data_IF_443073286273
#
_entry.id   IF_443073286273
#
_cell.length_a   1.000
_cell.length_b   1.000
_cell.length_c   1.000
_cell.angle_alpha   90.00
_cell.angle_beta   90.00
_cell.angle_gamma   90.00
#
_symmetry.space_group_name_H-M   'P 1'
#
loop_
_entity.id
_entity.type
_entity.pdbx_description
1 polymer ?
#
# COMPACT_ATOMS: atom_id res chain seq x y z
N UNK A 1 -15.96 -13.38 -7.51
CA UNK A 1 -16.26 -11.81 -7.69
C UNK A 1 -17.18 -11.60 -7.93
N UNK A 2 -18.46 -10.33 -7.35
CA UNK A 2 -19.38 -10.27 -8.18
C UNK A 2 -19.39 -8.80 -9.28
N UNK A 3 -20.78 -8.46 -9.82
CA UNK A 3 -20.29 -7.11 -10.42
C UNK A 3 -19.42 -6.22 -9.51
N UNK A 4 -19.32 -4.63 -9.86
CA UNK A 4 -19.05 -3.45 -8.87
C UNK A 4 -20.27 -2.82 -8.76
N UNK A 5 -20.07 -2.19 -7.82
CA UNK A 5 -21.36 -1.33 -7.43
C UNK A 5 -20.96 0.14 -6.78
N UNK A 6 -21.23 0.73 -7.28
CA UNK A 6 -20.96 2.22 -6.71
C UNK A 6 -22.05 2.82 -5.61
N UNK A 7 -21.84 3.20 -4.23
CA UNK A 7 -22.08 3.50 -3.46
C UNK A 7 -21.62 5.48 -2.89
N UNK A 8 -22.69 5.80 -2.12
CA UNK A 8 -22.18 7.00 -1.42
C UNK A 8 -20.97 6.39 -0.45
N UNK A 9 -20.33 7.32 0.21
CA UNK A 9 -19.47 6.43 1.04
C UNK A 9 -20.40 6.93 2.55
N UNK A 10 -20.05 5.43 2.87
CA UNK A 10 -20.86 5.47 4.02
C UNK A 10 -20.25 3.96 4.96
N UNK A 11 -21.10 3.86 6.24
CA UNK A 11 -20.31 2.90 7.34
C UNK A 11 -20.39 1.14 6.37
N UNK A 12 -19.46 0.72 6.05
CA UNK A 12 -19.24 -0.83 5.84
C UNK A 12 -19.69 -1.46 7.49
N UNK A 13 -21.17 -2.32 7.08
CA UNK A 13 -21.48 -3.06 8.13
C UNK A 13 -20.61 -4.34 8.13
N UNK A 14 -19.93 -5.12 9.32
CA UNK A 14 -19.70 -6.41 9.41
C UNK A 14 -20.06 -6.91 10.48
N UNK A 15 -19.88 -8.54 10.65
CA UNK A 15 -20.67 -8.82 11.91
C UNK A 15 -19.07 -9.14 13.05
N UNK A 16 -19.45 -9.24 13.98
CA UNK A 16 -18.13 -8.85 15.06
C UNK A 16 -17.25 -10.22 14.50
N UNK A 17 -17.84 -11.46 14.03
CA UNK A 17 -17.15 -12.89 14.10
C UNK A 17 -16.51 -12.53 12.67
N UNK A 18 -16.71 -11.37 11.88
CA UNK A 18 -15.78 -11.43 10.50
C UNK A 18 -14.26 -11.69 10.91
N UNK A 19 -13.71 -12.47 9.83
CA UNK A 19 -12.28 -12.94 10.11
C UNK A 19 -11.08 -11.56 10.22
N UNK A 20 -11.43 -10.57 9.47
CA UNK A 20 -10.93 -9.43 9.22
C UNK A 20 -10.72 -8.77 10.39
N UNK A 21 -11.27 -8.74 11.68
CA UNK A 21 -10.83 -8.59 13.15
C UNK A 21 -10.35 -9.53 13.77
N UNK A 22 -10.15 -10.40 13.38
CA UNK A 22 -9.62 -11.63 14.24
C UNK A 22 -7.98 -12.28 13.57
N UNK A 23 -8.41 -12.12 12.28
CA UNK A 23 -6.65 -12.58 11.68
C UNK A 23 -6.24 -11.86 11.12
N UNK A 24 -6.61 -10.51 10.57
CA UNK A 24 -6.34 -9.47 10.01
C UNK A 24 -5.52 -9.77 8.22
N UNK A 25 -6.45 -10.69 7.89
CA UNK A 25 -6.52 -11.29 6.54
C UNK A 25 -6.84 -9.93 5.34
N UNK A 26 -6.32 -9.39 5.18
CA UNK A 26 -6.68 -7.43 4.78
C UNK A 26 -4.99 -7.47 4.02
N UNK A 27 -5.88 -6.94 2.29
CA UNK A 27 -4.35 -6.38 1.78
C UNK A 27 -4.97 -5.27 1.83
N UNK A 28 -4.04 -3.51 0.48
CA UNK A 28 -4.73 -3.14 0.12
C UNK A 28 -3.73 -2.22 -1.16
N UNK A 29 -3.87 -1.24 -1.65
CA UNK A 29 -2.82 -0.62 -2.75
C UNK A 29 -3.23 1.07 -2.38
N UNK A 30 -2.37 1.62 -3.01
CA UNK A 30 -2.24 3.17 -2.87
C UNK A 30 -1.94 3.25 -4.58
N UNK A 31 -2.64 4.57 -5.37
CA UNK A 31 -2.25 4.88 -6.32
C UNK A 31 -2.86 6.40 -6.05
N UNK A 32 -2.39 7.12 -7.17
CA UNK A 32 -2.96 8.26 -7.33
C UNK A 32 -3.89 8.81 -8.93
N UNK A 33 -4.71 9.27 -8.92
CA UNK A 33 -4.96 10.47 -10.25
C UNK A 33 -4.73 11.88 -10.22
N UNK A 34 -3.92 12.16 -11.26
CA UNK A 34 -3.34 13.56 -11.56
C UNK A 34 -4.11 14.37 -12.53
N UNK A 35 -4.33 16.01 -12.68
CA UNK A 35 -5.05 16.60 -13.45
C UNK A 35 -4.11 17.47 -13.95
N UNK A 36 -3.84 17.59 -15.37
CA UNK A 36 -3.05 18.50 -16.32
C UNK A 36 -3.63 19.78 -16.32
N UNK A 37 -2.55 20.76 -17.26
CA UNK A 37 -3.56 22.20 -17.13
C UNK A 37 -4.27 21.94 -18.44
N UNK A 38 -4.67 20.50 -19.05
CA UNK A 38 -5.77 20.54 -19.96
C UNK A 38 -6.62 20.13 -19.81
N UNK A 39 -6.67 19.85 -18.51
CA UNK A 39 -7.96 19.12 -17.54
C UNK A 39 -8.55 17.96 -18.46
N UNK A 40 -7.20 17.04 -18.38
CA UNK A 40 -6.94 15.60 -18.36
C UNK A 40 -6.40 15.23 -17.46
N UNK A 41 -7.04 13.38 -17.22
CA UNK A 41 -6.74 12.69 -15.85
C UNK A 41 -5.85 11.71 -16.67
N UNK A 42 -4.76 11.75 -15.40
CA UNK A 42 -3.54 10.45 -16.08
C UNK A 42 -3.41 10.00 -14.38
N UNK A 43 -3.18 8.22 -14.84
CA UNK A 43 -2.76 7.72 -14.11
C UNK A 43 -1.45 7.27 -14.05
N UNK A 44 -0.78 6.77 -12.88
CA UNK A 44 0.65 6.50 -13.38
C UNK A 44 1.14 4.86 -13.47
N UNK A 45 1.17 3.88 -14.42
CA UNK A 45 1.42 2.95 -13.91
C UNK A 45 0.13 1.61 -13.63
N UNK A 46 -0.71 2.08 -13.50
CA UNK A 46 -1.75 1.41 -12.80
C UNK A 46 -2.02 -0.31 -12.97
N UNK A 47 -1.47 -0.79 -13.77
CA UNK A 47 -1.09 -2.14 -14.11
C UNK A 47 -0.34 -2.58 -13.63
N UNK A 48 1.00 -1.67 -12.79
CA UNK A 48 1.75 -2.10 -12.02
C UNK A 48 1.24 -2.27 -10.36
N UNK A 49 0.11 -1.48 -10.17
CA UNK A 49 -0.71 -1.55 -9.18
C UNK A 49 -1.43 -2.56 -8.62
N UNK A 50 -2.14 -3.23 -10.23
CA UNK A 50 -3.13 -4.38 -10.32
C UNK A 50 -2.41 -5.41 -10.13
N UNK A 51 -1.12 -5.66 -11.21
CA UNK A 51 -0.58 -6.58 -10.81
C UNK A 51 0.21 -7.18 -9.41
N UNK A 52 0.44 -6.30 -8.63
CA UNK A 52 0.92 -6.19 -7.53
C UNK A 52 0.17 -6.49 -6.10
N UNK A 53 -1.24 -6.04 -6.36
CA UNK A 53 -2.48 -6.15 -5.23
C UNK A 53 -2.60 -8.06 -5.78
N UNK A 54 -2.98 -8.83 -6.91
CA UNK A 54 -3.24 -9.84 -7.13
C UNK A 54 -1.61 -10.56 -6.49
N UNK A 55 -0.81 -10.57 -6.51
CA UNK A 55 0.37 -10.86 -6.05
C UNK A 55 0.66 -10.54 -4.38
N UNK A 56 -0.27 -9.59 -3.98
CA UNK A 56 -0.47 -9.60 -2.08
C UNK A 56 -1.62 -10.37 -2.28
N UNK A 57 -2.40 -10.74 -3.22
CA UNK A 57 -4.07 -11.82 -2.84
C UNK A 57 -3.14 -12.96 -2.50
N UNK A 58 -2.40 -13.44 -3.40
CA UNK A 58 -1.70 -14.70 -3.45
C UNK A 58 -0.81 -14.84 -2.15
N UNK A 59 -0.06 -14.13 -2.08
CA UNK A 59 0.69 -14.29 -0.18
C UNK A 59 -0.28 -14.24 0.77
N UNK A 60 -1.52 -13.87 0.70
CA UNK A 60 -2.16 -14.23 1.96
C UNK A 60 -3.48 -14.63 1.76
N UNK A 61 -4.03 -15.77 0.63
CA UNK A 61 -4.34 -16.79 0.27
C UNK A 61 -5.75 -16.08 0.32
N UNK A 62 -5.75 -15.26 -0.46
CA UNK A 62 -6.75 -13.98 -1.18
C UNK A 62 -7.08 -14.47 -2.37
N UNK A 63 -8.41 -15.15 -3.30
CA UNK A 63 -8.81 -14.86 -4.98
C UNK A 63 -8.22 -14.44 -5.15
N UNK A 64 -7.53 -13.76 -6.45
CA UNK A 64 -6.86 -13.18 -7.44
C UNK A 64 -8.15 -11.96 -7.91
N UNK A 65 -8.25 -10.81 -8.28
CA UNK A 65 -9.26 -10.09 -8.54
C UNK A 65 -9.02 -9.65 -10.18
N UNK A 66 -10.35 -9.63 -10.81
CA UNK A 66 -10.47 -10.17 -12.45
C UNK A 66 -9.98 -8.07 -12.63
N UNK A 67 -8.75 -8.40 -13.92
CA UNK A 67 -8.36 -7.24 -14.67
C UNK A 67 -9.36 -6.02 -14.94
N UNK A 68 -10.21 -7.12 -15.78
CA UNK A 68 -11.50 -6.32 -16.53
C UNK A 68 -12.44 -5.60 -15.51
N UNK A 69 -12.81 -6.10 -14.16
CA UNK A 69 -13.63 -5.60 -12.79
C UNK A 69 -12.80 -4.34 -12.43
N UNK A 70 -11.71 -4.84 -12.08
CA UNK A 70 -10.71 -3.61 -12.01
C UNK A 70 -10.53 -2.25 -12.05
N UNK A 71 -10.45 -2.91 -13.86
CA UNK A 71 -10.01 -1.20 -14.12
C UNK A 71 -11.69 -0.22 -14.74
N UNK A 72 -12.50 -0.95 -14.92
CA UNK A 72 -13.88 -0.51 -15.28
C UNK A 72 -14.63 -0.16 -14.24
N UNK A 73 -14.68 -0.49 -12.51
CA UNK A 73 -14.50 -0.33 -11.39
C UNK A 73 -13.72 1.38 -11.33
N UNK A 74 -12.61 1.53 -11.68
CA UNK A 74 -11.67 2.65 -11.62
C UNK A 74 -12.00 3.71 -12.23
N UNK A 75 -12.34 3.34 -13.53
CA UNK A 75 -12.79 4.15 -14.85
C UNK A 75 -14.37 4.51 -14.53
N UNK A 76 -14.91 4.08 -13.72
CA UNK A 76 -16.43 4.56 -13.61
C UNK A 76 -16.49 5.71 -12.79
N UNK A 77 -15.78 5.48 -11.29
CA UNK A 77 -15.29 6.16 -10.27
C UNK A 77 -14.86 7.10 -10.41
N UNK A 78 -14.11 7.21 -11.27
CA UNK A 78 -13.01 8.42 -12.01
C UNK A 78 -13.59 9.44 -12.31
N UNK A 79 -14.37 8.50 -13.99
CA UNK A 79 -15.38 9.63 -14.50
C UNK A 79 -16.65 10.52 -13.54
N UNK A 80 -16.85 9.88 -12.41
CA UNK A 80 -18.15 10.17 -11.56
C UNK A 80 -17.73 11.23 -10.77
N UNK A 81 -16.22 11.25 -10.02
CA UNK A 81 -15.47 12.00 -9.00
C UNK A 81 -14.42 13.04 -9.41
N UNK A 82 -14.53 13.14 -11.02
CA UNK A 82 -13.25 13.63 -11.72
C UNK A 82 -13.24 15.34 -11.18
N UNK A 83 -14.00 15.92 -11.06
CA UNK A 83 -14.17 17.38 -9.97
C UNK A 83 -12.95 17.67 -8.45
N UNK A 84 -13.27 16.26 -7.86
CA UNK A 84 -12.33 16.26 -6.69
C UNK A 84 -10.60 16.23 -7.28
N UNK A 85 -10.33 15.68 -8.92
CA UNK A 85 -9.02 15.82 -8.91
C UNK A 85 -8.79 17.55 -9.25
N UNK A 86 -7.70 17.72 -8.54
CA UNK A 86 -6.92 19.22 -8.59
C UNK A 86 -6.00 19.44 -9.45
N UNK A 87 -6.03 20.63 -9.95
CA UNK A 87 -4.76 20.83 -10.69
C UNK A 87 -3.83 21.28 -9.98
N UNK A 88 -2.82 21.32 -10.45
CA UNK A 88 -1.06 22.09 -9.78
C UNK A 88 -0.62 20.78 -9.28
N UNK A 89 0.33 21.07 -9.14
CA UNK A 89 2.05 20.60 -8.31
C UNK A 89 1.34 20.03 -7.12
N UNK A 90 1.90 19.05 -6.64
CA UNK A 90 1.07 18.72 -5.22
C UNK A 90 0.16 18.22 -5.34
N UNK A 91 -0.92 18.75 -5.76
CA UNK A 91 -2.77 18.07 -5.83
C UNK A 91 -2.62 16.86 -6.64
N UNK A 92 -3.05 15.93 -6.03
CA UNK A 92 -4.35 14.17 -6.26
C UNK A 92 -4.97 14.35 -6.02
N UNK A 93 -5.43 13.12 -6.31
CA UNK A 93 -6.85 12.21 -5.84
C UNK A 93 -6.12 10.86 -5.16
N UNK A 94 -5.91 10.66 -4.36
CA UNK A 94 -5.40 8.96 -4.01
C UNK A 94 -6.72 8.15 -3.81
N UNK A 95 -6.26 7.08 -4.62
CA UNK A 95 -6.77 6.30 -4.68
C UNK A 95 -6.69 5.02 -3.94
N UNK A 96 -7.84 3.95 -3.20
CA UNK A 96 -7.17 3.22 -2.26
C UNK A 96 -7.89 2.28 -2.70
N UNK A 97 -7.67 1.26 -3.27
CA UNK A 97 -8.18 -0.27 -3.51
C UNK A 97 -7.74 -1.12 -2.36
N UNK A 98 -8.50 -1.75 -1.24
CA UNK A 98 -8.46 -2.89 -0.23
C UNK A 98 -9.05 -4.06 -0.33
N UNK A 99 -8.55 -4.97 0.26
CA UNK A 99 -9.66 -6.15 0.42
C UNK A 99 -9.64 -6.95 1.37
N UNK A 100 -11.02 -7.08 2.02
CA UNK A 100 -11.21 -7.48 3.52
C UNK A 100 -11.43 -8.81 3.54
N UNK A 101 -11.45 -9.69 4.94
CA UNK A 101 -11.45 -11.69 4.77
C UNK A 101 -13.27 -11.00 5.58
N UNK A 102 -14.32 -11.39 5.05
CA UNK A 102 -15.89 -11.04 5.87
C UNK A 102 -16.58 -12.12 5.82
N UNK A 103 -15.88 -13.64 5.60
CA UNK A 103 -16.69 -14.80 6.64
C UNK A 103 -16.63 -14.46 7.89
N UNK A 104 -18.33 -15.10 8.68
CA UNK A 104 -18.57 -14.78 9.90
C UNK A 104 -18.10 -16.29 10.87
N UNK A 105 -16.55 -16.43 10.79
CA UNK A 105 -16.26 -17.53 11.51
C UNK A 105 -15.10 -17.18 12.49
N UNK A 106 -14.67 -17.80 13.66
CA UNK A 106 -13.67 -17.43 14.78
C UNK A 106 -12.98 -18.40 13.85
N UNK A 107 -12.62 -19.02 13.07
CA UNK A 107 -11.83 -20.16 13.06
C UNK A 107 -9.74 -19.89 12.34
N UNK A 108 -8.84 -20.09 12.80
CA UNK A 108 -7.32 -19.48 12.17
C UNK A 108 -7.37 -20.22 10.91
N UNK A 109 -7.95 -19.95 9.92
CA UNK A 109 -8.12 -20.41 8.50
C UNK A 109 -8.71 -19.55 7.18
N UNK A 110 -8.28 -19.05 5.92
CA UNK A 110 -8.17 -18.40 4.75
C UNK A 110 -9.86 -18.20 5.42
N UNK A 111 -9.76 -17.09 4.61
CA UNK A 111 -11.68 -16.73 4.55
C UNK A 111 -11.89 -17.33 3.06
N UNK A 112 -13.34 -17.52 3.15
CA UNK A 112 -13.98 -18.14 1.67
C UNK A 112 -14.63 -16.63 1.33
N UNK A 113 -14.63 -15.87 2.44
CA UNK A 113 -15.55 -14.75 1.54
C UNK A 113 -14.91 -13.61 2.20
N UNK A 114 -15.26 -12.39 1.13
CA UNK A 114 -14.45 -11.36 0.40
C UNK A 114 -14.83 -9.98 -0.03
N UNK A 115 -14.82 -8.89 0.63
CA UNK A 115 -15.29 -7.33 0.04
C UNK A 115 -14.30 -6.90 -0.61
N UNK A 116 -14.14 -6.44 -1.73
CA UNK A 116 -13.06 -5.63 -2.39
C UNK A 116 -13.93 -4.39 -2.85
N UNK A 117 -13.00 -3.06 -2.02
CA UNK A 117 -13.27 -1.72 -2.14
C UNK A 117 -12.49 -0.98 -2.74
N UNK A 118 -12.37 0.30 -3.51
CA UNK A 118 -12.23 0.93 -3.58
C UNK A 118 -12.46 2.94 -3.39
N UNK A 119 -11.79 3.22 -2.90
CA UNK A 119 -12.22 4.60 -1.70
C UNK A 119 -11.22 5.94 -2.35
N UNK A 120 -11.54 6.94 -2.54
CA UNK A 120 -11.28 8.03 -3.16
C UNK A 120 -10.80 8.90 -1.60
N UNK A 121 -9.43 10.06 -1.67
CA UNK A 121 -9.42 10.96 -0.99
C UNK A 121 -8.68 12.01 -1.86
N UNK A 122 -9.22 13.37 -2.02
CA UNK A 122 -8.21 14.23 -1.89
C UNK A 122 -6.75 14.14 -1.15
N UNK A 123 -5.54 14.70 -1.91
CA UNK A 123 -4.42 14.47 -1.32
C UNK A 123 -3.35 14.99 -1.60
N UNK A 124 -2.38 15.82 -1.04
CA UNK A 124 -1.52 16.63 -1.42
C UNK A 124 0.11 15.95 -0.93
N UNK A 125 1.30 16.45 -0.99
CA UNK A 125 2.71 16.02 -0.95
C UNK A 125 2.28 15.25 0.46
N UNK A 126 2.52 14.34 0.60
CA UNK A 126 3.12 13.44 2.08
C UNK A 126 3.89 13.62 3.00
N UNK A 127 4.61 14.36 2.41
CA UNK A 127 6.42 15.40 3.27
C UNK A 127 6.33 16.73 2.63
N UNK A 128 6.52 17.40 3.41
CA UNK A 128 6.81 19.05 3.52
C UNK A 128 8.48 19.40 3.56
N UNK A 129 9.61 19.04 2.67
CA UNK A 129 10.88 19.36 3.09
C UNK A 129 11.42 17.85 3.77
N UNK A 130 12.71 18.39 4.39
CA UNK A 130 13.72 16.82 4.52
C UNK A 130 12.84 16.20 5.78
N UNK A 131 13.04 14.95 5.41
CA UNK A 131 12.64 13.76 6.81
C UNK A 131 13.86 13.19 7.50
N UNK A 132 13.74 13.73 8.59
CA UNK A 132 14.74 13.15 9.80
C UNK A 132 14.39 11.76 10.04
N UNK A 133 15.32 10.50 9.26
CA UNK A 133 14.90 9.29 9.54
C UNK A 133 15.94 8.50 10.90
N UNK A 134 15.52 7.51 11.30
CA UNK A 134 16.39 6.48 12.25
C UNK A 134 16.46 5.14 11.77
N UNK A 135 17.72 4.50 11.87
CA UNK A 135 17.94 3.27 11.44
C UNK A 135 17.42 2.37 12.79
N UNK A 136 16.74 1.30 12.15
CA UNK A 136 16.63 0.47 12.93
C UNK A 136 17.77 -1.05 13.78
N UNK A 137 17.57 -0.97 14.26
CA UNK A 137 19.00 -1.60 15.13
C UNK A 137 18.28 -2.76 16.06
N UNK A 138 17.23 -2.58 16.31
CA UNK A 138 16.23 -4.00 17.20
C UNK A 138 15.34 -4.40 16.20
N UNK A 139 14.32 -3.95 15.71
CA UNK A 139 12.94 -4.03 15.83
C UNK A 139 12.72 -3.97 14.03
N UNK A 140 12.66 -5.19 13.71
CA UNK A 140 12.50 -5.44 12.22
C UNK A 140 11.03 -5.38 11.56
N UNK A 141 11.16 -5.28 10.23
CA UNK A 141 10.05 -4.27 9.59
C UNK A 141 9.04 -6.40 9.11
N UNK A 142 10.39 -7.27 8.36
CA UNK A 142 9.61 -8.12 8.05
C UNK A 142 11.15 -9.00 7.90
N UNK A 143 10.92 -10.47 7.36
CA UNK A 143 11.88 -11.57 7.63
C UNK A 143 11.58 -12.22 6.31
N UNK A 144 12.41 -13.04 6.35
CA UNK A 144 12.62 -13.96 5.05
C UNK A 144 11.49 -14.91 4.94
N UNK A 145 11.23 -14.92 3.88
CA UNK A 145 9.52 -16.26 3.77
C UNK A 145 8.70 -15.29 4.24
N UNK A 146 9.06 -14.09 5.16
CA UNK A 146 7.82 -12.84 5.23
C UNK A 146 6.74 -12.44 4.53
N UNK A 147 5.98 -11.86 5.01
CA UNK A 147 5.14 -10.90 3.73
C UNK A 147 5.54 -9.19 3.78
N UNK A 148 6.87 -9.18 3.44
CA UNK A 148 7.12 -8.11 3.40
C UNK A 148 6.61 -7.33 1.78
N UNK A 149 7.23 -8.33 0.74
CA UNK A 149 6.66 -7.93 -0.39
C UNK A 149 5.57 -8.01 -0.57
N UNK A 150 4.82 -8.63 0.37
CA UNK A 150 3.25 -8.28 0.30
C UNK A 150 2.47 -6.70 0.94
N UNK A 151 1.46 -6.44 0.07
CA UNK A 151 0.81 -5.01 0.67
C UNK A 151 -0.04 -5.57 1.69
N UNK A 152 0.29 -6.25 2.57
CA UNK A 152 -0.36 -6.61 3.89
C UNK A 152 -0.72 -5.18 4.80
N UNK A 153 -2.17 -5.40 5.19
CA UNK A 153 -2.36 -4.57 6.39
C UNK A 153 -1.49 -4.45 7.42
N UNK A 154 -1.10 -6.40 7.83
CA UNK A 154 -0.75 -6.22 9.43
C UNK A 154 0.77 -5.72 9.30
N UNK A 155 1.31 -5.51 8.07
CA UNK A 155 2.58 -5.32 8.01
C UNK A 155 2.88 -3.96 8.28
N UNK A 156 1.78 -3.19 8.44
CA UNK A 156 1.70 -1.48 8.86
C UNK A 156 1.57 -1.41 10.29
N UNK A 157 0.42 -2.03 10.69
CA UNK A 157 0.31 -2.20 12.15
C UNK A 157 1.54 -2.38 13.23
N UNK A 158 2.10 -3.60 12.68
CA UNK A 158 3.45 -3.98 12.95
C UNK A 158 4.90 -3.22 13.51
N UNK A 159 4.23 -2.27 12.56
CA UNK A 159 5.00 -0.56 12.33
C UNK A 159 4.89 -0.10 13.44
N UNK A 160 3.85 0.05 14.16
CA UNK A 160 3.26 1.50 14.73
C UNK A 160 4.18 1.69 16.04
N UNK A 161 4.44 0.66 17.31
CA UNK A 161 4.88 0.54 18.06
C UNK A 161 6.82 1.41 17.91
N UNK A 162 7.33 0.54 17.03
CA UNK A 162 8.59 1.00 16.49
C UNK A 162 8.78 2.46 15.88
N UNK A 163 7.85 3.22 15.21
CA UNK A 163 7.73 4.47 14.31
C UNK A 163 7.64 5.10 16.43
N UNK A 164 6.25 5.28 16.84
CA UNK A 164 6.24 6.00 17.99
C UNK A 164 7.81 6.23 19.00
N UNK A 165 8.03 5.42 18.71
CA UNK A 165 9.43 5.47 19.87
C UNK A 165 10.34 6.17 18.92
N UNK A 166 10.25 6.30 17.61
CA UNK A 166 11.35 6.56 16.96
C UNK A 166 10.96 8.59 16.65
N UNK A 167 9.25 8.81 16.34
CA UNK A 167 8.45 10.06 17.10
C UNK A 167 9.06 10.53 18.39
N UNK A 168 9.00 10.27 19.33
CA UNK A 168 9.26 10.54 20.15
C UNK A 168 10.80 10.96 20.74
N UNK A 169 11.92 10.57 19.59
CA UNK A 169 12.36 11.19 19.38
C UNK A 169 12.98 11.99 18.30
N UNK A 170 12.35 12.78 18.13
CA UNK A 170 12.41 13.60 16.86
C UNK A 170 12.51 13.21 15.41
N UNK A 171 12.38 11.92 15.18
CA UNK A 171 12.63 11.02 13.79
C UNK A 171 10.95 11.11 13.18
N UNK A 172 11.33 11.44 12.21
CA UNK A 172 9.69 11.28 11.50
C UNK A 172 9.32 10.22 10.80
N UNK A 173 10.61 9.20 10.27
CA UNK A 173 10.69 7.99 9.69
C UNK A 173 11.87 6.73 10.26
N UNK A 174 11.26 5.41 10.06
CA UNK A 174 12.72 4.68 10.07
C UNK A 174 13.16 4.18 8.96
N UNK A 175 14.72 3.97 8.62
CA UNK A 175 14.80 3.04 7.64
C UNK A 175 15.11 2.00 8.18
N UNK A 176 14.13 0.51 7.83
CA UNK A 176 14.44 -0.62 7.92
C UNK A 176 15.62 -1.65 8.24
N UNK A 177 16.60 -2.69 8.76
CA UNK A 177 17.38 -3.29 8.34
C UNK A 177 16.83 -4.52 8.26
N UNK A 178 18.33 -5.33 7.57
CA UNK A 178 17.53 -6.82 7.75
C UNK A 178 17.30 -7.33 9.07
N UNK A 179 16.16 -8.42 8.95
CA UNK A 179 15.60 -9.03 10.54
C UNK A 179 16.83 -10.01 11.38
N UNK A 180 17.50 -10.61 10.57
CA UNK A 180 18.67 -11.40 11.20
C UNK A 180 19.85 -10.87 11.65
N UNK A 181 20.80 -9.54 11.09
CA UNK A 181 22.12 -8.85 11.63
C UNK A 181 21.79 -7.49 12.06
N UNK A 182 20.27 -6.67 11.47
CA UNK A 182 20.56 -5.65 11.14
C UNK A 182 21.81 -4.84 10.71
N UNK A 183 22.59 -5.34 9.83
CA UNK A 183 23.34 -4.71 8.88
C UNK A 183 23.14 -4.10 7.26
N UNK A 184 22.11 -4.67 7.20
CA UNK A 184 21.67 -3.82 5.67
C UNK A 184 20.50 -3.53 5.81
N UNK A 185 20.69 -2.07 4.67
CA UNK A 185 19.83 -1.35 4.87
C UNK A 185 18.94 -2.05 3.73
N UNK A 186 17.41 -1.42 4.46
CA UNK A 186 16.46 -2.26 2.98
C UNK A 186 15.67 -1.06 2.72
N UNK A 187 14.40 -1.10 3.48
CA UNK A 187 13.37 0.02 3.21
C UNK A 187 13.23 1.15 3.77
N UNK A 188 12.06 2.09 3.69
CA UNK A 188 11.38 2.83 5.44
C UNK A 188 10.14 2.02 5.21
N UNK A 189 9.31 2.94 6.23
CA UNK A 189 8.33 2.24 6.77
C UNK A 189 7.09 2.47 6.08
N UNK A 190 7.02 3.32 4.98
CA UNK A 190 5.84 3.33 4.00
C UNK A 190 6.74 3.81 2.55
N UNK A 191 7.92 3.55 2.26
CA UNK A 191 8.31 3.92 0.78
C UNK A 191 10.05 2.89 0.38
N UNK A 192 10.58 2.48 -0.55
CA UNK A 192 11.27 2.43 -0.72
C UNK A 192 12.66 3.16 -0.68
N UNK A 193 13.35 2.89 -0.40
CA UNK A 193 14.56 3.56 -0.58
C UNK A 193 15.59 3.78 -1.71
N UNK A 194 16.71 5.03 -1.89
CA UNK A 194 17.54 4.69 -2.66
C UNK A 194 18.77 5.49 -1.82
N UNK A 195 20.13 5.28 -2.03
CA UNK A 195 20.90 5.90 -1.08
C UNK A 195 21.90 6.90 -2.41
N UNK A 196 22.43 7.46 -2.32
CA UNK A 196 24.02 8.01 -3.02
C UNK A 196 24.85 8.13 -2.20
N UNK A 197 25.41 7.07 -2.95
CA UNK A 197 26.83 6.87 -1.94
C UNK A 197 27.87 7.20 -2.95
N UNK A 198 28.92 8.35 -2.96
CA UNK A 198 29.86 8.22 -3.85
C UNK A 198 29.17 9.16 -5.39
N UNK A 199 29.57 8.38 -6.55
CA UNK A 199 28.42 8.53 -7.90
C UNK A 199 27.39 7.77 -7.97
N UNK A 200 27.26 6.78 -7.20
CA UNK A 200 26.66 5.45 -7.55
C UNK A 200 24.76 5.69 -6.51
N UNK A 201 23.62 5.46 -7.32
CA UNK A 201 22.43 5.38 -6.61
C UNK A 201 22.17 4.36 -6.51
N UNK A 202 22.06 3.91 -5.09
CA UNK A 202 21.99 2.41 -4.83
C UNK A 202 20.22 2.38 -4.20
N UNK A 203 19.81 1.14 -4.22
CA UNK A 203 18.68 0.62 -3.51
C UNK A 203 18.90 -0.91 -3.00
N UNK A 204 18.09 -1.41 -2.05
CA UNK A 204 18.24 -2.54 -1.77
C UNK A 204 17.43 -3.65 -2.86
N UNK A 205 17.93 -4.86 -3.33
CA UNK A 205 17.07 -5.65 -4.19
C UNK A 205 15.70 -6.40 -3.66
N UNK A 206 14.83 -6.22 -4.47
CA UNK A 206 13.78 -7.12 -4.15
C UNK A 206 14.16 -8.77 -3.71
N UNK A 207 12.87 -8.46 -2.27
CA UNK A 207 13.33 -9.76 -1.72
C UNK A 207 11.50 -10.32 -1.24
N UNK A 208 11.37 -11.14 -0.45
CA UNK A 208 9.92 -11.56 0.05
C UNK A 208 10.32 -10.20 1.34
N UNK A 209 11.11 -9.59 1.85
CA UNK A 209 11.44 -8.51 2.98
C UNK A 209 11.13 -6.84 2.39
N UNK A 210 11.18 -6.89 0.90
CA UNK A 210 10.99 -5.66 0.49
C UNK A 210 9.77 -5.59 -0.37
N UNK A 211 8.80 -4.83 -0.27
CA UNK A 211 7.79 -3.95 -1.02
C UNK A 211 8.26 -4.04 -2.41
N UNK A 212 7.81 -4.47 -3.98
CA UNK A 212 8.14 -3.64 -5.26
C UNK A 212 7.33 -2.75 -5.70
N UNK A 213 7.86 -1.76 -5.68
CA UNK A 213 7.72 -0.40 -5.69
C UNK A 213 7.56 0.05 -7.09
N UNK A 214 6.37 0.35 -7.43
CA UNK A 214 6.06 1.44 -8.63
C UNK A 214 6.92 2.45 -9.63
N UNK A 215 6.98 3.29 -8.56
CA UNK A 215 7.93 4.12 -8.49
C UNK A 215 9.25 3.80 -8.38
N UNK A 216 9.36 3.14 -7.72
CA UNK A 216 11.32 2.00 -7.71
C UNK A 216 11.11 1.53 -9.17
N UNK A 217 10.16 0.98 -9.60
CA UNK A 217 10.67 0.25 -10.60
C UNK A 217 10.83 1.42 -12.28
N UNK A 218 10.24 2.16 -11.95
CA UNK A 218 10.24 3.22 -13.06
C UNK A 218 11.44 3.80 -13.06
N UNK A 219 12.03 4.28 -11.68
CA UNK A 219 13.59 4.91 -11.56
C UNK A 219 14.35 4.38 -11.88
N UNK A 220 14.52 2.29 -11.68
CA UNK A 220 15.55 1.86 -12.20
C UNK A 220 15.30 1.52 -13.72
N UNK A 221 14.15 1.61 -14.59
CA UNK A 221 14.10 1.25 -15.83
C UNK A 221 14.83 2.36 -17.15
#
# INVERSE_FOLDING_TARGET
WGAPEIIPYQAVSLMPSSKIFHYGQSIFEGMKAYKDNNNQTWLFRPEENFKRINKSSKRLAIPEFPKELFFEALEKMLLLDKEWIKCGIGNSLYIRPFVIATQTEVSASPSNEYKFLILFSPAQAYYAGDVKVVIAEHYSRSADGGVGAAKAAGNYAAQFYPTNLAKEKGFQQIIWTDSKEHKYLEEAGTMNVFFRINDNLITAPTSDRILDGVTRKSLIA
#
